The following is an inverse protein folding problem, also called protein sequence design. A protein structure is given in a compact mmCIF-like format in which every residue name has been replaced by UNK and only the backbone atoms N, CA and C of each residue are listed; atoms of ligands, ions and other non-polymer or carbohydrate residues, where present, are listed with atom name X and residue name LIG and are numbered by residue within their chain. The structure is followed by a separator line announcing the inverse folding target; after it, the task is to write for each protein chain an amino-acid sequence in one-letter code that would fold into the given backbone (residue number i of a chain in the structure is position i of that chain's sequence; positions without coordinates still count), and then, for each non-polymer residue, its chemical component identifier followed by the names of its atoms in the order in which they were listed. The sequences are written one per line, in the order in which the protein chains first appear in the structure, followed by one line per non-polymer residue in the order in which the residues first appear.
data_IF_964133163650
#
_entry.id   IF_964133163650
#
_cell.length_a   1.000
_cell.length_b   1.000
_cell.length_c   1.000
_cell.angle_alpha   90.00
_cell.angle_beta   90.00
_cell.angle_gamma   90.00
#
_symmetry.space_group_name_H-M   'P 1'
#
loop_
_entity.id
_entity.type
_entity.pdbx_description
1 polymer ?
#
# COMPACT_ATOMS: atom_id res chain seq x y z
N UNK A 1 1.80 14.00 -3.12
CA UNK A 1 2.39 12.42 -2.78
C UNK A 1 3.00 12.15 -4.07
N UNK A 2 1.99 12.27 -5.35
CA UNK A 2 2.64 11.32 -6.75
C UNK A 2 3.68 11.94 -7.26
N UNK A 3 3.86 13.57 -7.16
CA UNK A 3 4.98 13.82 -7.50
C UNK A 3 6.55 13.55 -7.12
N UNK A 4 6.46 13.12 -5.53
CA UNK A 4 7.60 12.67 -4.69
C UNK A 4 7.45 11.17 -5.32
N UNK A 5 6.77 10.54 -5.61
CA UNK A 5 6.91 9.25 -6.10
C UNK A 5 7.22 8.75 -7.49
N UNK A 6 7.01 10.12 -8.04
CA UNK A 6 7.58 10.19 -9.95
C UNK A 6 9.09 10.74 -9.82
N UNK A 7 9.54 11.35 -8.92
CA UNK A 7 10.65 11.79 -8.48
C UNK A 7 11.55 11.05 -8.50
N UNK A 8 11.38 10.49 -7.38
CA UNK A 8 11.82 9.17 -6.31
C UNK A 8 11.98 8.21 -7.93
N UNK A 9 10.87 7.80 -8.22
CA UNK A 9 11.03 6.49 -9.52
C UNK A 9 11.90 6.96 -10.61
N UNK A 10 11.77 8.33 -10.95
CA UNK A 10 12.95 8.73 -11.99
C UNK A 10 14.61 8.33 -11.82
N UNK A 11 14.67 8.86 -10.46
CA UNK A 11 15.89 8.80 -9.60
C UNK A 11 16.69 7.51 -10.01
N UNK A 12 15.52 6.47 -9.14
CA UNK A 12 15.90 5.16 -8.77
C UNK A 12 16.16 4.21 -10.41
N UNK A 13 15.23 4.95 -11.22
CA UNK A 13 15.54 4.65 -12.96
C UNK A 13 16.98 5.31 -14.02
N UNK A 14 17.67 6.21 -13.21
CA UNK A 14 18.93 7.02 -13.35
C UNK A 14 19.45 5.85 -13.08
N UNK A 15 19.72 5.29 -12.24
CA UNK A 15 20.73 4.60 -11.41
C UNK A 15 21.95 5.43 -11.50
N UNK A 16 22.10 6.67 -11.65
CA UNK A 16 23.31 7.30 -11.37
C UNK A 16 23.70 7.39 -10.00
N UNK A 17 25.05 6.57 -9.25
CA UNK A 17 25.89 6.19 -8.29
C UNK A 17 26.71 6.91 -8.51
N UNK A 18 26.62 8.29 -8.10
CA UNK A 18 27.20 9.76 -7.78
C UNK A 18 26.69 10.04 -6.30
N UNK A 19 27.34 10.15 -5.96
CA UNK A 19 27.58 10.90 -4.33
C UNK A 19 26.56 12.31 -4.04
N UNK A 20 26.14 13.04 -5.00
CA UNK A 20 25.49 13.73 -4.91
C UNK A 20 23.98 13.22 -5.25
N UNK A 21 23.80 12.36 -5.91
CA UNK A 21 22.45 12.12 -6.63
C UNK A 21 21.95 10.40 -5.51
N UNK A 22 22.59 10.32 -4.59
CA UNK A 22 22.70 9.25 -3.43
C UNK A 22 21.69 10.24 -2.51
N UNK A 23 22.98 11.54 -2.67
CA UNK A 23 22.15 12.18 -1.15
C UNK A 23 20.92 12.93 -1.78
N UNK A 24 20.56 13.12 -3.04
CA UNK A 24 19.46 13.62 -3.17
C UNK A 24 18.42 12.79 -2.99
N UNK A 25 18.95 11.50 -3.06
CA UNK A 25 17.56 10.48 -3.77
C UNK A 25 17.12 9.46 -1.59
N UNK A 26 18.44 9.92 -0.88
CA UNK A 26 17.87 9.70 0.35
C UNK A 26 16.85 10.86 0.95
N UNK A 27 17.40 12.06 0.63
CA UNK A 27 16.91 13.04 1.27
C UNK A 27 14.66 12.88 0.48
N UNK A 28 14.84 12.81 -0.56
CA UNK A 28 13.63 12.40 -1.39
C UNK A 28 12.88 11.35 -0.54
N UNK A 29 13.53 9.98 -0.31
CA UNK A 29 13.03 9.02 -0.08
C UNK A 29 12.15 9.30 1.64
N UNK A 30 12.86 10.35 2.38
CA UNK A 30 12.53 10.20 3.55
C UNK A 30 11.36 11.40 3.54
N UNK A 31 12.00 12.30 2.52
CA UNK A 31 10.32 13.11 2.33
C UNK A 31 9.08 12.51 1.77
N UNK A 32 9.11 11.61 0.88
CA UNK A 32 8.33 10.62 0.51
C UNK A 32 7.77 10.32 1.62
N UNK A 33 8.57 8.69 2.52
CA UNK A 33 8.66 8.54 4.02
C UNK A 33 7.32 9.48 4.74
N UNK A 34 7.81 10.78 4.97
CA UNK A 34 6.85 11.68 5.74
C UNK A 34 5.61 12.07 5.16
N UNK A 35 5.48 12.07 3.80
CA UNK A 35 4.22 12.05 3.59
C UNK A 35 3.34 10.89 3.29
N UNK A 36 3.55 10.12 3.35
CA UNK A 36 2.93 8.38 3.49
C UNK A 36 2.48 8.54 4.63
N UNK A 37 3.16 8.55 5.74
CA UNK A 37 2.64 8.73 7.05
C UNK A 37 1.63 9.94 7.27
N UNK A 38 2.08 10.78 6.74
CA UNK A 38 1.03 12.02 7.36
C UNK A 38 -0.19 11.52 6.27
N UNK A 39 0.08 11.22 4.87
CA UNK A 39 -1.74 10.79 4.15
C UNK A 39 -1.95 9.52 4.77
N UNK A 40 -1.43 8.84 5.65
CA UNK A 40 -1.88 7.68 6.91
C UNK A 40 -3.00 7.86 7.81
N UNK A 41 -1.86 9.04 8.52
CA UNK A 41 -2.98 9.96 9.72
C UNK A 41 -3.98 10.82 9.74
N UNK A 42 -3.90 11.41 8.51
CA UNK A 42 -4.75 12.44 7.95
C UNK A 42 -5.69 11.91 7.22
N UNK A 43 -5.53 11.40 6.18
CA UNK A 43 -6.27 11.25 4.62
C UNK A 43 -7.14 9.57 4.72
N UNK A 44 -6.17 8.95 5.55
CA UNK A 44 -7.34 7.72 5.75
C UNK A 44 -7.59 7.40 6.66
N UNK A 45 -7.97 8.44 8.29
CA UNK A 45 -8.51 8.45 9.03
C UNK A 45 -9.84 9.49 8.62
N UNK A 46 -9.39 10.03 7.75
CA UNK A 46 -10.67 11.37 7.31
C UNK A 46 -11.51 10.32 6.39
N UNK A 47 -11.26 9.63 5.28
CA UNK A 47 -11.49 9.29 4.48
C UNK A 47 -12.36 7.14 4.69
N UNK A 48 -13.11 7.13 5.28
CA UNK A 48 -13.32 5.11 5.54
C UNK A 48 -13.34 4.72 4.12
N UNK A 49 -12.37 4.00 3.73
CA UNK A 49 -12.65 3.50 2.35
C UNK A 49 -12.96 1.55 2.74
N UNK A 50 -13.57 1.15 1.76
CA UNK A 50 -14.28 -0.25 1.76
C UNK A 50 -13.90 -0.89 0.37
N UNK A 51 -13.58 -2.37 0.43
CA UNK A 51 -13.47 -3.15 -0.57
C UNK A 51 -14.32 -2.59 -2.01
N UNK A 52 -13.83 -2.62 -3.26
CA UNK A 52 -14.92 -2.41 -4.69
C UNK A 52 -15.73 -4.25 -4.36
N UNK A 53 -17.00 -4.15 -5.29
CA UNK A 53 -17.81 -5.11 -5.08
C UNK A 53 -16.76 -6.30 -6.48
N UNK A 54 -16.26 -6.02 -6.69
CA UNK A 54 -15.48 -7.34 -7.43
C UNK A 54 -14.30 -7.56 -6.73
N UNK A 55 -13.69 -7.13 -5.89
CA UNK A 55 -12.90 -7.28 -5.02
C UNK A 55 -13.45 -8.39 -3.29
N UNK A 56 -14.39 -7.77 -3.07
CA UNK A 56 -15.16 -8.52 -2.09
C UNK A 56 -15.96 -9.74 -2.70
N UNK A 57 -16.31 -10.04 -3.75
CA UNK A 57 -16.92 -11.22 -4.89
C UNK A 57 -15.57 -11.92 -4.76
N UNK A 58 -14.44 -11.45 -5.34
CA UNK A 58 -13.32 -12.35 -5.45
C UNK A 58 -12.86 -13.06 -4.00
N UNK A 59 -12.82 -12.25 -2.99
CA UNK A 59 -12.66 -12.38 -1.72
C UNK A 59 -13.50 -14.04 -1.42
N UNK A 60 -14.82 -13.81 -1.53
CA UNK A 60 -15.88 -14.65 -0.96
C UNK A 60 -15.40 -15.83 -2.10
N UNK A 61 -15.60 -15.97 -3.31
CA UNK A 61 -14.81 -17.07 -4.16
C UNK A 61 -13.70 -18.17 -3.70
N UNK A 62 -12.78 -17.31 -2.92
CA UNK A 62 -11.59 -17.80 -2.80
C UNK A 62 -11.84 -18.30 -1.38
N UNK A 63 -12.24 -17.95 -0.62
CA UNK A 63 -13.28 -18.53 0.97
C UNK A 63 -14.20 -19.78 0.51
N UNK A 64 -14.63 -20.02 -0.30
CA UNK A 64 -15.93 -20.80 -0.48
C UNK A 64 -15.11 -22.20 -0.97
N UNK A 65 -14.08 -21.98 -2.20
CA UNK A 65 -12.83 -22.91 -2.35
C UNK A 65 -12.13 -23.43 -0.77
N UNK A 66 -11.93 -22.82 -0.29
CA UNK A 66 -11.37 -23.05 0.91
C UNK A 66 -11.89 -23.91 2.21
N UNK A 67 -13.33 -23.21 2.36
CA UNK A 67 -14.94 -23.98 3.26
C UNK A 67 -14.80 -25.18 2.66
N UNK A 68 -14.43 -26.19 1.64
CA UNK A 68 -14.62 -27.57 1.70
C UNK A 68 -14.50 -27.78 2.43
N UNK A 69 -13.48 -27.81 3.47
CA UNK A 69 -12.00 -28.04 3.99
C UNK A 69 -12.22 -27.81 5.93
N UNK A 70 -13.49 -26.87 6.05
CA UNK A 70 -13.85 -26.59 7.10
C UNK A 70 -14.85 -26.29 7.63
N UNK A 71 -16.16 -26.87 7.87
CA UNK A 71 -17.61 -26.63 8.83
C UNK A 71 -17.26 -25.81 10.03
N UNK A 72 -17.81 -24.80 9.67
CA UNK A 72 -18.66 -24.35 10.86
C UNK A 72 -18.67 -23.02 11.12
N UNK A 73 -20.10 -22.35 10.69
CA UNK A 73 -20.60 -20.96 11.22
C UNK A 73 -19.57 -19.55 10.73
N UNK A 74 -20.12 -19.16 9.85
CA UNK A 74 -20.26 -17.60 10.24
C UNK A 74 -21.03 -17.06 8.67
N UNK A 75 -21.99 -16.20 9.62
CA UNK A 75 -23.09 -15.17 8.93
C UNK A 75 -22.35 -14.35 7.38
N UNK A 76 -22.37 -15.29 6.53
CA UNK A 76 -21.41 -13.88 5.60
C UNK A 76 -22.26 -12.92 5.29
N UNK A 77 -22.03 -11.61 6.41
CA UNK A 77 -22.93 -10.41 6.26
C UNK A 77 -22.16 -10.00 4.97
N UNK A 78 -23.01 -9.62 4.19
CA UNK A 78 -22.64 -8.75 2.39
C UNK A 78 -22.02 -7.42 2.63
N UNK A 79 -21.51 -7.24 3.34
CA UNK A 79 -20.66 -5.78 3.91
C UNK A 79 -19.54 -6.10 3.83
N UNK A 80 -19.35 -5.15 2.35
CA UNK A 80 -17.43 -5.07 1.90
C UNK A 80 -17.20 -4.63 3.28
N UNK A 81 -15.95 -5.75 3.45
CA UNK A 81 -14.82 -5.63 4.44
C UNK A 81 -13.70 -3.96 4.51
N UNK A 82 -13.79 -3.12 5.65
CA UNK A 82 -13.27 -2.07 5.50
C UNK A 82 -11.84 -2.08 5.01
N UNK A 83 -11.35 -1.40 4.04
CA UNK A 83 -9.82 -1.64 3.74
C UNK A 83 -8.88 -0.19 4.20
N UNK A 84 -7.70 -0.66 5.10
CA UNK A 84 -7.31 0.51 5.47
C UNK A 84 -5.45 0.17 4.81
N UNK A 85 -5.10 1.55 4.44
CA UNK A 85 -3.77 1.63 3.88
C UNK A 85 -2.54 0.63 5.03
N UNK A 86 -2.20 -0.28 4.32
CA UNK A 86 -1.11 -0.72 5.02
C UNK A 86 0.17 -0.35 4.85
N UNK A 87 1.08 0.29 5.75
CA UNK A 87 2.06 1.15 5.80
C UNK A 87 3.62 -0.66 5.89
N UNK A 88 3.26 -1.59 6.53
CA UNK A 88 4.21 -2.58 6.25
C UNK A 88 4.29 -3.26 4.99
N UNK A 89 4.34 -2.76 3.76
CA UNK A 89 4.60 -3.15 2.64
C UNK A 89 5.67 -3.70 2.41
N UNK A 90 6.18 -4.89 1.94
CA UNK A 90 7.36 -4.57 1.66
C UNK A 90 8.09 -3.72 0.33
N UNK A 91 6.82 -3.47 -0.56
CA UNK A 91 7.12 -2.08 -1.61
C UNK A 91 7.80 -0.94 -0.67
N UNK A 92 6.96 -0.70 0.34
CA UNK A 92 7.56 0.24 1.25
C UNK A 92 8.73 0.58 1.93
N UNK A 93 9.48 -1.01 2.47
CA UNK A 93 10.64 -1.21 3.06
C UNK A 93 11.66 -1.26 2.21
N UNK A 94 11.37 -1.87 0.46
CA UNK A 94 12.15 -1.65 -0.46
C UNK A 94 12.83 -0.17 -1.06
N UNK A 95 11.95 0.63 -0.70
CA UNK A 95 12.40 1.94 -1.35
C UNK A 95 13.64 2.92 -1.10
N UNK A 96 13.88 2.26 0.24
CA UNK A 96 15.78 2.75 0.67
C UNK A 96 16.59 1.82 -0.37
N UNK A 97 16.29 0.39 -0.61
CA UNK A 97 16.90 -0.64 -1.20
C UNK A 97 17.06 -0.37 -2.65
N UNK A 98 16.59 0.23 -3.42
CA UNK A 98 16.69 0.91 -4.67
C UNK A 98 17.73 2.15 -4.67
#
# INVERSE_FOLDING_TARGET
LLFLLCHWHHLAKLRMHTDDTLEVMEGVTVRLANHIHAFTTTTCTAFPTKELQHEAESCRRRTTCDSVHKKAGSHATDSHRPKTFNLQTYKLHALRHY
#
